data_IF_590094507301
#
_entry.id   IF_590094507301
#
_cell.length_a   1.000
_cell.length_b   1.000
_cell.length_c   1.000
_cell.angle_alpha   90.00
_cell.angle_beta   90.00
_cell.angle_gamma   90.00
#
_symmetry.space_group_name_H-M   'P 1'
#
loop_
_entity.id
_entity.type
_entity.pdbx_description
1 polymer ?
#
# COMPACT_ATOMS: atom_id res chain seq x y z
N UNK A 1 -5.98 -12.72 3.29
CA UNK A 1 -4.81 -12.02 3.77
C UNK A 1 -4.41 -10.91 4.17
N UNK A 2 -4.51 -10.18 3.32
CA UNK A 2 -4.15 -8.62 3.77
C UNK A 2 -5.43 -7.55 4.73
N UNK A 3 -6.73 -7.96 4.59
CA UNK A 3 -7.81 -7.54 5.29
C UNK A 3 -7.28 -8.17 6.94
N UNK A 4 -6.55 -9.64 6.84
CA UNK A 4 -6.78 -10.02 8.21
C UNK A 4 -5.43 -9.83 9.15
N UNK A 5 -4.49 -9.77 8.19
CA UNK A 5 -3.16 -9.52 8.71
C UNK A 5 -2.31 -7.98 8.76
N UNK A 6 -3.42 -7.36 8.02
CA UNK A 6 -2.94 -5.76 7.92
C UNK A 6 -4.13 -4.41 7.78
N UNK A 7 -4.97 -4.45 7.41
CA UNK A 7 -5.90 -3.72 7.38
C UNK A 7 -6.94 -3.79 8.96
N UNK A 8 -7.34 -4.74 9.39
CA UNK A 8 -8.40 -5.04 10.67
C UNK A 8 -7.26 -4.86 11.52
N UNK A 9 -6.01 -5.37 11.73
CA UNK A 9 -5.03 -4.90 12.88
C UNK A 9 -4.39 -3.19 12.75
N UNK A 10 -3.75 -3.00 11.32
CA UNK A 10 -4.23 -1.08 11.83
C UNK A 10 -4.72 -0.53 12.06
N UNK A 11 -6.54 -0.82 11.86
CA UNK A 11 -7.41 0.35 12.43
C UNK A 11 -7.42 0.46 13.69
N UNK A 12 -7.59 -1.06 14.16
CA UNK A 12 -7.73 -1.84 15.32
C UNK A 12 -6.43 -1.06 16.47
N UNK A 13 -4.71 -0.66 15.66
CA UNK A 13 -4.34 -0.03 17.14
C UNK A 13 -4.19 1.42 16.95
N UNK A 14 -4.54 1.87 15.51
CA UNK A 14 -4.54 3.51 15.63
C UNK A 14 -6.34 3.82 16.02
N UNK A 15 -7.18 3.28 16.38
CA UNK A 15 -8.51 3.43 17.30
C UNK A 15 -8.21 3.23 19.25
N UNK A 16 -7.08 2.18 19.02
CA UNK A 16 -6.64 1.91 20.40
C UNK A 16 -5.57 3.60 21.07
N UNK A 17 -4.75 3.50 20.39
CA UNK A 17 -3.90 4.80 20.56
C UNK A 17 -4.71 6.12 20.71
N UNK A 18 -5.38 6.63 19.64
CA UNK A 18 -6.47 7.23 19.78
C UNK A 18 -7.50 7.44 21.53
N UNK A 19 -7.95 6.09 21.48
CA UNK A 19 -8.84 5.93 22.51
C UNK A 19 -8.19 5.98 24.02
N UNK A 20 -7.04 5.97 23.70
CA UNK A 20 -6.10 5.83 25.29
C UNK A 20 -5.16 7.12 25.24
N UNK A 21 -5.78 8.06 24.80
CA UNK A 21 -5.59 9.48 24.64
C UNK A 21 -4.01 10.01 24.11
N UNK A 22 -3.08 8.64 23.09
CA UNK A 22 -1.78 9.10 22.02
C UNK A 22 -2.47 9.87 21.02
N UNK A 23 -1.56 10.47 20.12
CA UNK A 23 -1.85 11.54 19.27
C UNK A 23 -1.24 10.65 18.05
N UNK A 24 -1.29 9.14 17.89
CA UNK A 24 -0.86 9.01 16.29
C UNK A 24 -0.88 10.26 15.31
N UNK A 25 -0.23 10.09 14.03
CA UNK A 25 -0.62 11.00 13.21
C UNK A 25 0.56 10.76 11.47
N UNK A 26 -0.31 10.14 10.87
CA UNK A 26 0.31 9.75 9.56
C UNK A 26 -0.52 9.70 8.54
N UNK A 27 0.27 9.93 7.09
CA UNK A 27 -0.59 9.41 5.72
C UNK A 27 0.05 8.42 5.20
N UNK A 28 -1.46 7.71 4.85
CA UNK A 28 -1.90 6.52 4.40
C UNK A 28 -2.57 6.57 2.95
N UNK A 29 -1.94 5.77 1.86
CA UNK A 29 -2.56 5.52 0.82
C UNK A 29 -3.81 4.48 0.80
N UNK A 30 -4.53 4.66 0.66
CA UNK A 30 -5.81 3.24 -0.08
C UNK A 30 -6.02 3.32 -1.18
N UNK A 31 -5.58 2.65 -2.63
CA UNK A 31 -6.04 3.19 -3.80
C UNK A 31 -7.46 2.96 -4.20
N UNK A 32 -7.44 3.21 -5.20
CA UNK A 32 -8.81 3.58 -5.87
C UNK A 32 -9.73 2.02 -6.29
N UNK A 33 -8.92 1.34 -6.70
CA UNK A 33 -8.84 -0.28 -6.84
C UNK A 33 -9.13 -0.95 -5.90
N UNK A 34 -8.26 -0.78 -4.20
CA UNK A 34 -8.50 -1.36 -3.32
C UNK A 34 -9.89 -0.44 -2.56
N UNK A 35 -10.14 0.69 -2.58
CA UNK A 35 -11.50 1.19 -2.00
C UNK A 35 -12.43 0.91 -2.79
N UNK A 36 -12.46 0.18 -4.12
CA UNK A 36 -13.57 -0.68 -4.85
C UNK A 36 -13.79 -2.05 -4.20
N UNK A 37 -12.76 -2.78 -4.00
CA UNK A 37 -12.82 -4.04 -3.34
C UNK A 37 -13.54 -4.32 -2.47
N UNK A 38 -12.97 -3.27 -1.36
CA UNK A 38 -13.33 -3.05 0.15
C UNK A 38 -14.88 -3.10 0.65
N UNK A 39 -15.84 -2.09 -0.57
CA UNK A 39 -16.66 -1.91 0.04
C UNK A 39 -17.33 -2.77 -1.39
N UNK A 40 -17.23 -3.77 -2.20
CA UNK A 40 -17.92 -4.65 -2.87
C UNK A 40 -18.23 -5.88 -1.84
N UNK A 41 -19.70 -5.77 -1.51
CA UNK A 41 -20.75 -6.76 -0.87
C UNK A 41 -20.27 -8.34 -1.51
N UNK A 42 -19.69 -8.99 -2.41
CA UNK A 42 -19.28 -10.53 -3.07
C UNK A 42 -17.91 -10.55 -2.39
N UNK A 43 -16.97 -9.23 -2.35
CA UNK A 43 -15.61 -9.78 -1.85
C UNK A 43 -16.25 -9.79 0.19
N UNK A 44 -16.75 -9.02 0.83
CA UNK A 44 -16.92 -8.60 1.78
C UNK A 44 -17.46 -10.18 2.89
N UNK A 45 -18.39 -10.78 1.52
CA UNK A 45 -18.79 -12.26 1.26
C UNK A 45 -18.09 -13.43 2.08
N UNK A 46 -17.20 -13.20 0.58
CA UNK A 46 -16.08 -14.25 -0.07
C UNK A 46 -15.22 -14.05 1.72
N UNK A 47 -14.56 -13.38 1.71
CA UNK A 47 -13.74 -12.44 2.91
C UNK A 47 -14.63 -13.32 4.35
N UNK A 48 -15.79 -13.02 4.65
CA UNK A 48 -16.52 -13.36 5.45
C UNK A 48 -16.22 -15.14 6.20
N UNK A 49 -16.70 -15.73 4.68
CA UNK A 49 -16.32 -17.41 4.89
C UNK A 49 -14.94 -17.82 4.75
N UNK A 50 -14.25 -16.75 4.28
CA UNK A 50 -12.49 -17.01 4.66
C UNK A 50 -12.15 -17.09 6.22
N UNK A 51 -12.70 -15.84 6.69
CA UNK A 51 -12.51 -15.93 8.49
C UNK A 51 -12.69 -16.57 8.98
N UNK A 52 -14.02 -17.01 8.75
CA UNK A 52 -14.88 -18.12 9.42
C UNK A 52 -13.94 -19.53 9.44
N UNK A 53 -14.04 -19.90 8.03
CA UNK A 53 -13.07 -21.01 7.95
C UNK A 53 -11.82 -20.89 8.40
N UNK A 54 -11.05 -20.05 8.66
CA UNK A 54 -9.76 -20.00 9.20
C UNK A 54 -9.86 -20.03 10.92
N UNK A 55 -11.17 -19.10 11.09
CA UNK A 55 -11.41 -19.44 12.71
C UNK A 55 -11.24 -21.01 12.95
N UNK A 56 -12.25 -21.67 12.10
CA UNK A 56 -12.68 -23.14 12.79
C UNK A 56 -11.64 -24.06 12.76
N UNK A 57 -10.17 -23.92 11.50
CA UNK A 57 -9.52 -24.51 11.50
C UNK A 57 -8.04 -23.90 12.49
N UNK A 58 -7.57 -22.76 13.05
CA UNK A 58 -7.29 -23.15 14.23
C UNK A 58 -7.75 -22.91 15.33
N UNK A 59 -8.80 -23.30 16.08
CA UNK A 59 -9.82 -24.23 17.05
C UNK A 59 -9.27 -25.92 16.70
N UNK A 60 -9.08 -26.41 15.46
CA UNK A 60 -8.89 -27.91 15.31
C UNK A 60 -7.06 -28.22 15.26
N UNK A 61 -6.92 -27.15 15.19
CA UNK A 61 -5.27 -26.67 15.51
C UNK A 61 -4.91 -26.72 16.57
N UNK A 62 -5.78 -25.86 18.13
CA UNK A 62 -5.31 -25.78 19.58
C UNK A 62 -5.63 -27.22 19.56
N UNK A 63 -6.74 -28.03 19.34
CA UNK A 63 -6.85 -29.54 20.00
C UNK A 63 -6.01 -30.43 19.58
N UNK A 64 -5.44 -30.18 17.85
CA UNK A 64 -3.97 -31.56 17.70
C UNK A 64 -2.87 -30.56 18.49
N UNK A 65 -2.57 -29.74 18.01
CA UNK A 65 -1.07 -29.05 18.59
C UNK A 65 -0.79 -29.63 20.32
N UNK A 66 -1.90 -29.47 21.11
CA UNK A 66 -2.00 -29.83 22.56
C UNK A 66 -1.59 -30.87 23.03
N UNK A 67 -1.61 -32.06 21.77
CA UNK A 67 -1.63 -33.75 22.14
C UNK A 67 -0.49 -33.88 21.45
N UNK A 68 -0.31 -33.21 20.57
CA UNK A 68 1.28 -33.52 18.87
C UNK A 68 2.32 -32.87 19.16
N UNK A 69 1.89 -31.41 19.19
CA UNK A 69 3.27 -30.65 19.13
C UNK A 69 3.15 -29.60 20.23
N UNK A 70 2.82 -29.62 21.74
CA UNK A 70 3.09 -28.93 22.39
C UNK A 70 3.71 -27.12 22.70
N UNK A 71 4.91 -27.96 22.32
CA UNK A 71 6.46 -26.41 21.58
C UNK A 71 5.98 -25.34 20.76
N UNK A 72 4.60 -25.68 20.19
CA UNK A 72 3.51 -24.46 19.53
C UNK A 72 2.42 -24.12 19.55
N UNK A 73 2.04 -24.13 20.74
CA UNK A 73 0.57 -24.63 21.58
C UNK A 73 0.75 -22.58 21.80
N UNK A 74 1.71 -22.17 21.97
CA UNK A 74 1.25 -20.06 22.05
C UNK A 74 1.27 -19.67 20.95
N UNK A 75 1.79 -20.32 20.06
CA UNK A 75 1.40 -19.61 18.43
C UNK A 75 -0.05 -20.20 17.80
N UNK A 76 -0.53 -21.06 18.21
CA UNK A 76 -1.66 -21.60 18.04
C UNK A 76 -3.09 -21.12 18.69
N UNK A 77 -2.49 -20.57 20.47
CA UNK A 77 -3.46 -20.08 21.47
C UNK A 77 -3.58 -18.50 20.81
N UNK A 78 -2.54 -18.00 20.48
CA UNK A 78 -2.58 -16.21 19.59
C UNK A 78 -2.99 -16.48 18.21
N UNK A 79 -3.15 -17.58 17.43
CA UNK A 79 -3.90 -17.29 16.51
C UNK A 79 -5.88 -17.52 16.76
N UNK A 80 -5.95 -18.07 17.31
CA UNK A 80 -6.90 -18.61 18.16
C UNK A 80 -7.99 -17.23 18.48
N UNK A 81 -6.96 -16.41 19.41
CA UNK A 81 -7.89 -15.20 19.88
C UNK A 81 -7.75 -14.27 18.78
N UNK A 82 -6.41 -13.75 17.88
CA UNK A 82 -6.49 -12.71 16.87
C UNK A 82 -7.52 -13.17 16.15
N UNK A 83 -7.82 -14.16 15.83
CA UNK A 83 -9.15 -14.35 14.59
C UNK A 83 -10.14 -14.68 14.95
N UNK A 84 -10.47 -14.89 16.15
CA UNK A 84 -12.03 -14.62 17.49
C UNK A 84 -12.10 -12.66 17.29
N UNK A 85 -10.71 -12.16 17.36
CA UNK A 85 -11.47 -10.69 17.89
C UNK A 85 -11.68 -10.27 16.07
N UNK A 86 -10.66 -10.46 15.24
CA UNK A 86 -11.16 -10.33 13.91
C UNK A 86 -12.18 -10.76 13.37
N UNK A 87 -13.01 -11.30 13.93
CA UNK A 87 -14.51 -11.91 13.64
C UNK A 87 -14.91 -10.67 14.29
N UNK A 88 -14.67 -10.58 15.34
CA UNK A 88 -15.84 -9.96 16.47
C UNK A 88 -15.77 -8.24 15.84
N UNK A 89 -14.07 -7.72 15.30
CA UNK A 89 -14.05 -6.33 14.55
C UNK A 89 -15.07 -6.53 13.27
N UNK A 90 -14.53 -7.74 12.69
CA UNK A 90 -15.08 -7.76 11.30
C UNK A 90 -16.32 -7.29 11.17
N UNK A 91 -17.51 -8.07 11.94
CA UNK A 91 -18.69 -8.52 11.67
C UNK A 91 -19.61 -7.43 12.65
N UNK A 92 -19.49 -7.15 13.55
CA UNK A 92 -20.33 -6.53 14.70
C UNK A 92 -19.29 -5.22 14.99
N UNK A 93 -18.02 -4.75 14.90
CA UNK A 93 -17.25 -3.43 15.23
C UNK A 93 -17.65 -2.78 13.69
N UNK A 94 -16.93 -3.05 12.68
CA UNK A 94 -16.49 -2.50 11.72
C UNK A 94 -18.30 -2.61 10.41
N UNK A 95 -18.61 -4.05 10.60
CA UNK A 95 -20.09 -4.49 10.09
C UNK A 95 -19.65 -4.78 8.56
N UNK A 96 -18.41 -4.74 8.45
CA UNK A 96 -17.84 -5.61 7.57
C UNK A 96 -17.66 -4.53 6.10
N UNK A 97 -17.55 -3.22 6.88
CA UNK A 97 -17.14 -1.85 6.27
C UNK A 97 -15.60 -1.28 6.41
N UNK A 98 -14.68 -1.70 6.08
CA UNK A 98 -13.39 -1.00 6.70
C UNK A 98 -13.11 0.19 5.97
N UNK A 99 -13.69 1.01 4.53
CA UNK A 99 -13.54 2.60 4.18
C UNK A 99 -14.37 3.05 5.19
N UNK A 100 -15.33 2.91 6.02
CA UNK A 100 -16.11 3.92 7.25
C UNK A 100 -14.77 3.53 8.12
N UNK A 101 -14.13 2.47 8.95
CA UNK A 101 -13.58 2.60 9.59
C UNK A 101 -12.43 3.71 9.63
N UNK A 102 -11.81 3.40 8.38
CA UNK A 102 -10.45 4.25 8.19
C UNK A 102 -11.02 6.04 8.07
N UNK A 103 -12.52 6.48 7.36
CA UNK A 103 -12.85 7.54 7.56
C UNK A 103 -13.09 7.95 8.91
N UNK A 104 -13.45 7.42 9.30
CA UNK A 104 -13.49 7.81 11.02
C UNK A 104 -12.10 8.12 11.61
N UNK A 105 -11.03 7.22 11.56
CA UNK A 105 -9.66 7.40 12.28
C UNK A 105 -9.09 9.12 11.39
N UNK A 106 -9.41 8.97 9.97
CA UNK A 106 -9.15 10.52 9.09
C UNK A 106 -9.88 11.21 9.79
N UNK A 107 -11.35 11.31 10.05
CA UNK A 107 -11.91 12.25 10.81
C UNK A 107 -11.84 12.98 12.09
N UNK A 108 -10.89 11.96 13.16
CA UNK A 108 -10.42 11.88 14.31
C UNK A 108 -9.17 12.79 14.56
N UNK A 109 -8.46 12.83 13.01
CA UNK A 109 -6.97 13.39 12.97
C UNK A 109 -5.96 12.07 13.35
N UNK A 110 -6.57 10.89 13.13
CA UNK A 110 -4.89 10.11 13.42
C UNK A 110 -4.57 9.61 12.40
N UNK A 111 -5.08 9.66 11.29
CA UNK A 111 -4.69 9.28 9.54
C UNK A 111 -5.11 10.52 8.90
N UNK A 112 -4.30 10.80 7.76
CA UNK A 112 -4.40 11.88 6.34
C UNK A 112 -4.71 10.81 5.38
N UNK A 113 -5.59 10.55 5.10
CA UNK A 113 -5.68 8.82 3.73
C UNK A 113 -5.56 10.21 2.33
N UNK A 114 -4.33 9.89 1.65
CA UNK A 114 -4.32 10.32 0.20
C UNK A 114 -5.32 9.44 -0.79
N UNK A 115 -5.52 9.82 -1.70
CA UNK A 115 -5.57 9.17 -3.26
C UNK A 115 -4.37 8.61 -4.05
N UNK A 116 -4.10 7.98 -5.07
CA UNK A 116 -3.61 7.18 -6.11
C UNK A 116 -3.95 7.32 -7.12
N UNK A 117 -3.02 6.64 -8.63
CA UNK A 117 -3.75 7.04 -9.92
C UNK A 117 -4.91 6.06 -9.44
N UNK A 118 -5.61 5.75 -10.34
CA UNK A 118 -6.64 5.33 -10.36
C UNK A 118 -6.88 3.45 -10.32
N UNK A 119 -5.90 2.83 -11.07
CA UNK A 119 -5.40 1.89 -11.19
C UNK A 119 -3.94 1.48 -11.01
N UNK A 120 -3.75 2.18 -10.09
CA UNK A 120 -2.37 2.47 -9.69
C UNK A 120 -0.98 2.35 -11.05
N UNK A 121 -1.80 3.36 -12.27
CA UNK A 121 -1.32 3.44 -13.56
C UNK A 121 0.05 4.01 -13.59
N UNK A 122 1.33 3.36 -14.12
CA UNK A 122 2.50 3.78 -14.47
C UNK A 122 2.87 4.97 -15.55
N UNK A 123 2.28 6.47 -14.93
CA UNK A 123 1.62 7.66 -15.03
C UNK A 123 3.17 7.79 -16.54
N UNK A 124 4.27 8.05 -16.36
CA UNK A 124 5.52 8.53 -16.96
C UNK A 124 5.18 7.47 -18.54
N UNK A 125 4.31 6.82 -18.39
CA UNK A 125 4.51 6.00 -19.18
C UNK A 125 3.43 5.54 -20.36
N UNK A 126 2.13 6.77 -20.16
CA UNK A 126 1.45 6.64 -20.57
C UNK A 126 1.46 7.86 -21.97
N UNK A 127 0.91 7.52 -22.99
CA UNK A 127 1.25 7.82 -24.46
C UNK A 127 0.05 9.64 -24.24
N UNK A 128 -1.19 9.22 -24.08
CA UNK A 128 -1.81 10.51 -24.17
C UNK A 128 -1.77 11.22 -22.88
N UNK A 129 -1.54 12.61 -22.95
CA UNK A 129 -2.40 13.26 -21.47
C UNK A 129 -4.00 13.13 -21.34
N UNK A 130 -4.63 12.66 -21.72
CA UNK A 130 -5.86 12.43 -21.72
C UNK A 130 -5.92 11.22 -20.44
N UNK A 131 -5.05 10.19 -20.46
CA UNK A 131 -5.48 8.80 -20.16
C UNK A 131 -4.42 9.30 -18.86
N UNK A 132 -3.28 10.16 -18.61
CA UNK A 132 -2.55 10.68 -17.30
C UNK A 132 -3.31 11.38 -16.40
N UNK A 133 -4.15 12.34 -17.57
CA UNK A 133 -5.64 13.35 -16.59
C UNK A 133 -6.74 12.16 -16.16
N UNK A 134 -7.18 10.88 -16.92
CA UNK A 134 -8.34 9.96 -16.57
C UNK A 134 -7.68 9.45 -15.24
N UNK A 135 -6.34 8.91 -15.12
CA UNK A 135 -6.19 8.07 -13.74
C UNK A 135 -6.01 9.16 -12.58
N UNK A 136 -5.57 10.42 -12.96
CA UNK A 136 -5.70 11.10 -11.76
C UNK A 136 -7.33 11.30 -11.36
N UNK A 137 -8.24 11.98 -12.10
CA UNK A 137 -9.71 12.71 -12.18
C UNK A 137 -10.51 11.64 -11.96
N UNK A 138 -10.02 10.54 -12.10
CA UNK A 138 -11.13 9.06 -11.65
C UNK A 138 -11.01 8.69 -10.38
N UNK A 139 -9.71 9.03 -9.83
CA UNK A 139 -8.90 8.89 -8.33
C UNK A 139 -9.47 9.72 -7.34
N UNK A 140 -9.72 10.76 -7.36
CA UNK A 140 -10.00 12.06 -6.72
C UNK A 140 -11.68 11.88 -6.98
N UNK A 141 -12.29 11.48 -8.04
CA UNK A 141 -13.73 10.94 -7.86
C UNK A 141 -14.09 9.56 -6.97
N UNK A 142 -12.93 8.83 -7.08
CA UNK A 142 -13.28 7.99 -6.38
C UNK A 142 -13.06 8.16 -4.46
N UNK A 143 -11.84 8.85 -4.21
CA UNK A 143 -11.91 9.21 -2.96
C UNK A 143 -12.92 9.89 -2.83
N UNK A 144 -13.73 10.78 -3.53
CA UNK A 144 -14.95 11.49 -3.22
C UNK A 144 -15.64 10.89 -3.06
N UNK A 145 -15.79 9.86 -3.46
CA UNK A 145 -17.22 8.80 -3.28
C UNK A 145 -17.09 7.75 -2.12
N UNK A 146 -15.79 7.84 -1.68
CA UNK A 146 -15.77 6.97 -0.02
C UNK A 146 -15.33 7.99 0.92
N UNK A 147 -14.49 8.79 0.85
CA UNK A 147 -14.20 9.85 2.07
C UNK A 147 -15.04 11.36 2.31
N UNK A 148 -15.79 11.42 1.56
CA UNK A 148 -17.00 12.69 1.66
C UNK A 148 -15.96 14.04 0.98
N UNK A 149 -14.79 13.80 0.81
CA UNK A 149 -13.87 15.44 0.81
C UNK A 149 -13.01 14.80 -0.78
N UNK A 150 -12.55 16.25 -0.96
CA UNK A 150 -11.18 16.43 -1.71
C UNK A 150 -10.24 15.45 -1.01
N UNK A 151 -9.06 14.94 -1.95
CA UNK A 151 -8.02 14.44 -1.60
C UNK A 151 -6.54 15.53 -1.83
N UNK A 152 -6.25 15.80 -0.76
CA UNK A 152 -4.91 16.73 -0.47
C UNK A 152 -3.93 16.38 -1.26
N UNK A 153 -3.58 14.86 -0.57
CA UNK A 153 -2.35 14.26 -1.11
C UNK A 153 -2.39 13.29 -2.09
N UNK A 154 -1.67 13.09 -2.97
CA UNK A 154 -1.44 11.58 -4.23
C UNK A 154 -0.13 10.75 -3.64
N UNK A 155 -0.11 9.67 -3.80
CA UNK A 155 0.44 8.66 -3.77
C UNK A 155 0.84 8.44 -5.15
N UNK A 156 1.59 9.05 -5.95
CA UNK A 156 1.74 8.41 -7.38
C UNK A 156 2.51 7.39 -7.69
N UNK A 157 1.90 6.24 -8.53
CA UNK A 157 2.13 5.08 -8.43
C UNK A 157 3.43 4.63 -8.61
N UNK A 158 3.78 4.01 -8.04
CA UNK A 158 5.50 4.29 -7.54
C UNK A 158 6.64 4.76 -7.56
N UNK A 159 5.98 6.29 -6.76
CA UNK A 159 6.58 7.45 -6.74
C UNK A 159 6.88 8.09 -8.43
N UNK A 160 6.41 7.17 -8.92
CA UNK A 160 6.67 7.77 -10.32
C UNK A 160 6.18 9.11 -10.97
N UNK A 161 7.31 10.17 -11.24
CA UNK A 161 7.51 11.62 -11.44
C UNK A 161 8.63 11.93 -13.23
N UNK A 162 7.31 12.33 -13.70
CA UNK A 162 8.24 13.84 -14.92
C UNK A 162 7.28 14.68 -14.65
N UNK A 163 8.67 16.24 -15.69
CA UNK A 163 8.16 16.91 -15.73
C UNK A 163 6.77 17.38 -15.98
N UNK A 164 6.27 17.97 -15.57
CA UNK A 164 4.98 18.25 -15.89
C UNK A 164 4.01 17.51 -15.65
N UNK A 165 3.98 16.80 -15.01
CA UNK A 165 3.02 15.98 -14.04
C UNK A 165 2.37 16.79 -12.87
N UNK A 166 2.85 17.23 -12.57
CA UNK A 166 2.34 18.75 -11.59
C UNK A 166 1.36 19.36 -11.76
N UNK A 167 1.11 19.93 -12.96
CA UNK A 167 0.36 20.39 -13.71
C UNK A 167 -0.85 19.67 -13.85
N UNK A 168 -0.87 18.63 -14.10
CA UNK A 168 -2.55 17.57 -13.83
C UNK A 168 -2.89 17.68 -12.50
N UNK A 169 -1.48 17.37 -11.94
CA UNK A 169 -2.22 16.96 -9.87
C UNK A 169 -2.55 18.74 -9.80
N UNK A 170 -2.27 19.62 -10.31
CA UNK A 170 -2.93 21.07 -10.09
C UNK A 170 -4.65 21.16 -10.22
N UNK A 171 -4.54 20.76 -12.00
CA UNK A 171 -6.08 20.99 -12.49
C UNK A 171 -6.50 19.88 -12.09
N UNK A 172 -6.28 19.02 -10.77
CA UNK A 172 -7.17 17.67 -10.23
C UNK A 172 -7.22 18.28 -8.90
N UNK A 173 -6.78 19.78 -8.21
CA UNK A 173 -6.65 20.56 -6.91
C UNK A 173 -5.89 19.68 -5.95
N UNK A 174 -4.98 18.59 -6.53
CA UNK A 174 -3.82 18.30 -5.60
C UNK A 174 -2.71 19.09 -5.18
N UNK A 175 -2.63 19.32 -3.85
CA UNK A 175 -1.53 19.97 -3.20
C UNK A 175 -0.60 19.56 -2.86
N UNK A 176 -0.03 17.82 -2.93
CA UNK A 176 1.23 17.20 -2.92
C UNK A 176 1.52 15.66 -3.03
N UNK A 177 2.46 15.79 -3.39
CA UNK A 177 2.58 13.89 -3.43
C UNK A 177 4.16 13.83 -3.15
N UNK A 178 4.18 12.41 -2.71
CA UNK A 178 5.43 11.33 -2.34
C UNK A 178 6.50 10.93 -3.74
N UNK A 179 7.73 11.16 -3.89
CA UNK A 179 8.86 10.70 -4.59
C UNK A 179 9.95 10.42 -4.22
N UNK A 180 10.27 9.07 -4.69
CA UNK A 180 11.79 9.51 -4.24
C UNK A 180 12.88 10.30 -4.02
N UNK A 181 13.95 9.95 -3.29
CA UNK A 181 14.90 10.45 -2.68
C UNK A 181 15.63 11.88 -3.47
N UNK A 182 15.96 10.81 -4.95
CA UNK A 182 16.75 11.56 -6.18
C UNK A 182 15.75 12.51 -6.98
N UNK A 183 14.33 12.29 -6.50
CA UNK A 183 13.83 13.57 -7.31
C UNK A 183 14.03 15.01 -7.11
N UNK A 184 14.45 15.36 -5.41
CA UNK A 184 14.19 16.18 -4.88
C UNK A 184 16.20 16.74 -5.04
N UNK A 185 16.96 15.49 -4.59
CA UNK A 185 18.52 15.93 -4.80
C UNK A 185 18.98 15.89 -5.67
N UNK A 186 18.00 15.85 -7.46
CA UNK A 186 18.63 16.47 -8.75
C UNK A 186 17.83 17.08 -9.05
N UNK A 187 16.93 17.60 -8.60
CA UNK A 187 15.79 18.75 -9.37
C UNK A 187 16.54 19.75 -9.10
N UNK A 188 15.89 21.18 -9.90
CA UNK A 188 16.26 21.78 -10.24
C UNK A 188 15.93 23.61 -9.05
N UNK A 189 16.21 24.50 -8.59
CA UNK A 189 17.35 24.63 -8.22
C UNK A 189 17.93 23.41 -7.57
N UNK A 190 19.31 23.40 -7.10
CA UNK A 190 19.65 21.75 -5.69
C UNK A 190 19.42 22.41 -4.41
N UNK A 191 18.37 21.03 -4.00
CA UNK A 191 17.22 21.09 -2.73
C UNK A 191 18.47 22.21 -1.33
N UNK A 192 18.53 22.78 -0.76
CA UNK A 192 18.99 23.90 0.15
C UNK A 192 19.24 22.46 1.79
N UNK A 193 17.90 22.20 2.07
CA UNK A 193 18.24 21.10 3.21
C UNK A 193 18.03 19.54 2.54
N UNK A 194 18.65 18.76 1.34
CA UNK A 194 18.17 17.68 0.83
C UNK A 194 16.94 17.18 0.96
N UNK A 195 16.46 15.95 1.21
CA UNK A 195 15.56 15.59 1.40
C UNK A 195 14.78 15.81 2.87
N UNK A 196 15.23 16.19 3.82
CA UNK A 196 14.70 16.62 4.85
C UNK A 196 13.92 17.61 4.96
N UNK A 197 13.61 18.20 3.92
CA UNK A 197 12.09 19.77 3.68
C UNK A 197 11.57 18.99 2.55
N UNK A 198 10.32 19.15 2.30
CA UNK A 198 9.79 19.55 0.93
C UNK A 198 10.33 20.46 0.25
N UNK A 199 10.18 20.28 -0.99
CA UNK A 199 10.04 21.45 -2.17
C UNK A 199 8.47 21.82 -2.99
N UNK A 200 8.22 22.72 -3.30
CA UNK A 200 7.52 22.74 -4.22
C UNK A 200 7.67 23.12 -5.38
N UNK A 201 7.08 22.67 -6.82
CA UNK A 201 6.99 22.74 -7.85
C UNK A 201 6.82 24.08 -8.18
N UNK A 202 7.29 25.09 -9.38
CA UNK A 202 6.84 26.13 -9.58
C UNK A 202 5.72 26.53 -10.08
N UNK A 203 4.41 25.43 -10.04
CA UNK A 203 3.18 25.74 -10.15
C UNK A 203 1.89 25.82 -8.45
N UNK A 204 3.22 25.68 -7.80
CA UNK A 204 2.82 25.64 -6.24
C UNK A 204 2.48 24.21 -5.56
N UNK A 205 2.49 22.87 -6.27
CA UNK A 205 2.16 21.39 -5.78
C UNK A 205 3.65 20.98 -4.89
N UNK A 206 3.24 20.35 -4.05
CA UNK A 206 4.69 20.38 -2.85
C UNK A 206 5.03 18.56 -3.54
N UNK A 207 6.19 18.72 -3.01
CA UNK A 207 7.40 16.65 -3.27
C UNK A 207 7.54 17.06 -1.74
N UNK A 208 6.83 15.70 -1.63
CA UNK A 208 7.64 15.24 -0.18
C UNK A 208 9.03 13.94 -0.57
N UNK A 209 10.29 14.11 -0.28
CA UNK A 209 10.81 13.09 -0.52
C UNK A 209 11.14 11.62 0.18
N UNK A 210 11.37 10.73 -0.21
CA UNK A 210 12.01 9.75 0.95
C UNK A 210 12.75 9.51 1.52
N UNK A 211 13.04 9.36 2.59
CA UNK A 211 14.81 9.02 3.02
C UNK A 211 15.13 8.06 3.56
N UNK A 212 16.63 8.01 2.81
CA UNK A 212 17.14 6.94 3.05
C UNK A 212 17.34 6.07 3.60
N UNK A 213 17.77 6.71 5.09
CA UNK A 213 18.53 6.12 6.46
C UNK A 213 17.05 5.17 7.05
N UNK A 214 16.20 6.06 6.79
CA UNK A 214 14.87 5.13 7.53
C UNK A 214 14.60 4.07 6.50
N UNK A 215 14.78 3.53 5.04
CA UNK A 215 14.18 2.94 4.37
C UNK A 215 14.76 1.05 4.62
N UNK A 216 16.64 1.51 4.60
CA UNK A 216 17.68 0.55 5.32
C UNK A 216 17.09 -0.07 6.90
N UNK A 217 17.05 0.60 7.95
CA UNK A 217 16.62 0.14 8.92
C UNK A 217 15.02 -0.51 8.94
N UNK A 218 14.45 -0.29 8.46
CA UNK A 218 12.69 -1.23 8.40
C UNK A 218 12.80 -1.86 7.21
N UNK A 219 13.28 -1.57 5.97
CA UNK A 219 12.86 -2.38 4.63
C UNK A 219 13.83 -3.66 4.25
N UNK A 220 14.96 -3.57 4.81
CA UNK A 220 16.54 -4.63 4.60
C UNK A 220 15.17 -6.10 5.28
N UNK A 221 15.31 -7.00 4.75
CA UNK A 221 15.28 -8.55 5.33
C UNK A 221 16.71 -8.81 5.98
N UNK A 222 17.57 -8.29 5.43
CA UNK A 222 19.22 -8.82 5.86
C UNK A 222 19.62 -8.00 7.24
N UNK A 223 19.27 -6.60 7.17
CA UNK A 223 19.96 -5.81 8.24
C UNK A 223 18.78 -4.72 9.10
N UNK A 224 17.33 -4.92 8.82
CA UNK A 224 16.60 -4.52 9.23
C UNK A 224 15.21 -5.07 10.00
N UNK A 225 14.42 -4.33 10.71
CA UNK A 225 13.79 -5.47 11.84
C UNK A 225 12.91 -6.48 11.57
N UNK A 226 12.35 -6.16 10.51
CA UNK A 226 11.52 -7.24 10.48
C UNK A 226 12.67 -8.96 10.06
N UNK A 227 13.95 -8.91 9.75
CA UNK A 227 14.38 -10.05 9.78
C UNK A 227 14.99 -10.26 10.74
N UNK A 228 14.60 -10.31 12.32
CA UNK A 228 15.22 -10.87 14.18
C UNK A 228 14.25 -12.43 13.67
N UNK A 229 15.40 -12.96 14.59
CA UNK A 229 15.42 -14.52 14.51
C UNK A 229 13.94 -14.53 15.39
N UNK A 230 13.42 -13.71 16.16
CA UNK A 230 12.46 -14.51 17.40
C UNK A 230 10.86 -13.71 16.43
N UNK A 231 10.93 -13.63 15.36
CA UNK A 231 9.66 -12.99 14.62
C UNK A 231 9.42 -14.12 13.73
N UNK A 232 8.36 -13.97 13.31
CA UNK A 232 7.30 -14.96 12.81
C UNK A 232 7.89 -15.33 11.14
N UNK A 233 8.21 -16.97 10.79
CA UNK A 233 8.30 -17.05 9.72
C UNK A 233 7.71 -16.46 9.02
N UNK A 234 7.34 -15.93 7.82
CA UNK A 234 6.57 -16.08 6.52
C UNK A 234 6.50 -17.08 5.33
N UNK A 235 7.46 -17.99 5.37
CA UNK A 235 7.25 -19.16 4.65
C UNK A 235 7.08 -20.11 5.10
N UNK A 236 6.82 -20.43 6.64
CA UNK A 236 6.09 -21.86 7.06
C UNK A 236 5.14 -21.97 7.47
N UNK A 237 4.38 -22.25 6.84
CA UNK A 237 2.77 -22.45 6.60
C UNK A 237 2.08 -23.41 6.68
N UNK A 238 2.00 -23.90 7.43
CA UNK A 238 0.77 -25.22 8.12
C UNK A 238 -0.16 -26.08 6.42
N UNK A 239 -0.31 -25.07 5.40
CA UNK A 239 -1.10 -25.37 4.38
C UNK A 239 0.06 -26.26 3.61
N UNK A 240 1.62 -26.15 3.74
CA UNK A 240 2.73 -26.68 3.09
C UNK A 240 2.95 -27.75 3.62
N UNK A 241 2.91 -27.81 5.46
CA UNK A 241 3.45 -29.10 6.60
C UNK A 241 2.64 -30.01 6.63
N UNK A 242 1.45 -29.60 6.70
CA UNK A 242 0.18 -30.46 7.30
C UNK A 242 -0.12 -31.82 6.11
N UNK A 243 -0.33 -32.80 6.41
CA UNK A 243 -1.02 -34.00 5.53
C UNK A 243 -2.08 -33.01 4.47
N UNK A 244 -2.48 -33.46 3.44
CA UNK A 244 -3.43 -32.78 2.43
C UNK A 244 -4.67 -33.47 2.81
N UNK A 245 -4.97 -34.06 2.96
CA UNK A 245 -6.28 -34.81 3.70
C UNK A 245 -6.87 -34.30 4.87
N UNK A 246 -6.46 -33.85 5.79
CA UNK A 246 -6.59 -33.15 6.92
C UNK A 246 -6.90 -31.58 6.75
N UNK A 247 -6.11 -30.66 5.58
CA UNK A 247 -6.31 -29.41 5.19
C UNK A 247 -7.47 -29.26 3.98
N UNK A 248 -7.99 -30.51 2.95
CA UNK A 248 -8.75 -30.42 2.30
C UNK A 248 -10.16 -29.64 2.76
N UNK A 249 -10.46 -29.94 3.57
CA UNK A 249 -11.92 -29.09 4.33
C UNK A 249 -11.58 -27.82 4.12
N UNK A 250 -10.87 -27.21 4.26
CA UNK A 250 -10.35 -25.84 4.52
C UNK A 250 -9.37 -25.35 3.10
N UNK A 251 -9.14 -26.03 2.21
CA UNK A 251 -9.13 -25.80 0.89
C UNK A 251 -9.46 -25.17 -0.08
N UNK A 252 -9.13 -24.58 -1.08
CA UNK A 252 -9.71 -24.20 -2.20
C UNK A 252 -10.63 -25.21 -3.24
N UNK A 253 -11.53 -25.24 -3.92
CA UNK A 253 -12.44 -26.26 -4.61
C UNK A 253 -11.40 -26.49 -5.38
N UNK A 254 -10.09 -26.34 -5.95
CA UNK A 254 -9.02 -27.12 -6.44
C UNK A 254 -8.12 -27.97 -5.94
N UNK A 255 -8.27 -27.91 -4.57
CA UNK A 255 -7.53 -28.93 -3.93
C UNK A 255 -6.13 -28.88 -3.90
N UNK A 256 -5.60 -27.70 -4.33
CA UNK A 256 -4.08 -26.95 -4.42
C UNK A 256 -3.53 -26.45 -3.10
N UNK A 257 -1.91 -27.00 -2.73
CA UNK A 257 -1.82 -26.33 -1.15
C UNK A 257 -1.80 -24.72 -1.69
N UNK A 258 -1.58 -24.30 -0.37
CA UNK A 258 -1.25 -22.71 -0.58
C UNK A 258 -1.25 -22.41 0.96
N UNK A 259 -0.52 -21.38 0.93
CA UNK A 259 -0.85 -20.72 2.61
C UNK A 259 -2.10 -20.18 3.19
N UNK A 260 -2.10 -21.04 4.32
CA UNK A 260 -3.74 -20.94 4.70
C UNK A 260 -3.49 -19.10 5.26
N UNK A 261 -2.56 -19.26 6.41
CA UNK A 261 -2.23 -17.95 7.06
C UNK A 261 -1.85 -18.36 8.98
N UNK A 262 -1.73 -19.43 8.82
CA UNK A 262 -1.32 -19.96 10.34
C UNK A 262 0.45 -20.41 10.04
N UNK A 263 0.70 -20.11 11.08
CA UNK A 263 2.35 -20.33 10.61
C UNK A 263 3.15 -19.67 11.99
N UNK A 264 3.66 -21.33 12.26
CA UNK A 264 4.37 -21.12 13.48
C UNK A 264 5.58 -21.80 14.27
N UNK A 265 6.64 -21.42 12.67
CA UNK A 265 7.71 -20.80 13.47
C UNK A 265 8.18 -19.75 13.24
N UNK A 266 9.04 -19.46 13.59
CA UNK A 266 10.09 -18.19 13.93
C UNK A 266 10.98 -18.36 12.92
N UNK A 267 11.52 -17.23 12.15
CA UNK A 267 12.63 -16.51 11.55
C UNK A 267 14.17 -17.77 11.82
N UNK A 268 14.66 -17.72 13.43
CA UNK A 268 15.72 -18.43 13.70
C UNK A 268 16.72 -17.88 13.36
N UNK A 269 16.91 -17.62 11.94
CA UNK A 269 18.22 -17.45 11.76
C UNK A 269 18.28 -17.81 10.12
N UNK A 270 19.45 -17.99 9.32
CA UNK A 270 19.37 -18.50 7.65
C UNK A 270 19.69 -20.15 7.89
N UNK A 271 19.03 -20.49 8.62
CA UNK A 271 19.07 -22.39 8.45
C UNK A 271 17.87 -23.28 8.13
N UNK A 272 17.72 -24.15 7.89
CA UNK A 272 16.28 -24.95 7.35
C UNK A 272 15.93 -25.64 8.62
N UNK A 273 16.48 -25.68 9.67
CA UNK A 273 15.40 -26.31 10.95
C UNK A 273 15.15 -24.92 11.66
N UNK A 274 13.66 -24.81 11.59
CA UNK A 274 12.96 -23.39 11.98
C UNK A 274 12.95 -23.65 13.39
N UNK A 275 12.94 -22.34 14.51
CA UNK A 275 12.23 -23.07 15.94
C UNK A 275 10.83 -22.37 15.84
N UNK A 276 9.98 -22.74 16.73
CA UNK A 276 8.85 -22.64 17.32
C UNK A 276 8.89 -21.12 17.94
N UNK A 277 7.79 -20.35 17.09
CA UNK A 277 7.36 -19.08 17.03
C UNK A 277 6.89 -18.40 19.11
N UNK A 278 7.36 -17.67 19.48
CA UNK A 278 6.99 -17.51 20.68
C UNK A 278 6.49 -16.21 20.78
N UNK A 279 4.91 -15.64 20.35
CA UNK A 279 4.55 -14.82 20.45
C UNK A 279 5.01 -13.48 21.57
N UNK A 280 5.46 -14.01 22.71
CA UNK A 280 5.94 -12.93 23.70
C UNK A 280 6.90 -12.43 23.72
N UNK A 281 7.78 -13.32 23.25
CA UNK A 281 9.13 -12.45 22.95
C UNK A 281 8.77 -11.56 21.50
N UNK A 282 8.29 -12.38 20.77
CA UNK A 282 8.69 -11.31 19.06
C UNK A 282 7.68 -10.14 19.38
N UNK A 283 6.54 -10.31 20.54
CA UNK A 283 6.32 -8.92 21.29
C UNK A 283 7.12 -7.92 21.62
N UNK A 284 8.09 -8.60 22.74
CA UNK A 284 8.80 -7.61 24.01
C UNK A 284 10.43 -6.91 22.30
N UNK A 285 10.54 -7.72 21.44
CA UNK A 285 11.20 -7.45 20.46
C UNK A 285 10.69 -6.54 19.85
N UNK A 286 9.26 -6.54 19.36
CA UNK A 286 8.85 -5.48 18.67
C UNK A 286 9.04 -3.47 19.42
N UNK A 287 8.67 -4.04 20.87
CA UNK A 287 8.82 -3.02 21.65
C UNK A 287 10.25 -2.39 21.74
N UNK A 288 11.29 -3.09 22.00
CA UNK A 288 12.82 -3.26 21.59
C UNK A 288 13.34 -2.23 20.44
N UNK A 289 12.61 -2.68 19.27
CA UNK A 289 12.54 -2.05 18.09
C UNK A 289 11.83 -0.36 17.37
N UNK A 290 10.62 -0.81 18.33
CA UNK A 290 10.31 0.92 18.11
C UNK A 290 11.06 1.78 19.36
N UNK A 291 11.38 1.58 20.38
CA UNK A 291 12.27 2.18 21.09
C UNK A 291 13.91 2.54 20.08
N UNK A 292 14.79 1.63 19.75
CA UNK A 292 15.53 2.14 18.88
C UNK A 292 15.57 2.69 17.93
N UNK A 293 14.17 2.45 16.81
CA UNK A 293 13.89 3.20 15.86
C UNK A 293 13.48 4.90 16.15
N UNK A 294 12.94 4.55 17.38
CA UNK A 294 12.69 6.27 17.85
C UNK A 294 13.87 7.15 18.01
N UNK A 295 14.49 6.20 18.79
CA UNK A 295 16.19 6.97 19.23
C UNK A 295 16.75 7.29 17.93
N UNK A 296 16.86 6.47 17.21
CA UNK A 296 17.54 7.42 15.80
C UNK A 296 17.08 7.89 15.25
N UNK A 297 15.77 7.94 14.93
CA UNK A 297 14.87 9.22 14.71
C UNK A 297 15.29 10.42 15.36
N UNK A 298 15.21 10.61 16.59
CA UNK A 298 15.49 11.55 17.35
C UNK A 298 17.38 12.30 16.91
N UNK A 299 18.29 11.02 17.07
CA UNK A 299 19.56 11.34 17.11
C UNK A 299 19.84 11.89 15.34
N UNK A 300 18.98 11.35 14.07
CA UNK A 300 19.07 11.92 12.89
C UNK A 300 18.65 13.58 13.26
N UNK A 301 17.34 13.55 13.63
CA UNK A 301 16.72 15.08 13.75
C UNK A 301 17.44 16.09 14.46
N UNK A 302 18.68 15.94 15.57
CA UNK A 302 19.38 16.64 16.13
C UNK A 302 20.69 17.22 15.27
N UNK A 303 21.36 15.90 14.76
CA UNK A 303 22.37 16.37 13.06
C UNK A 303 22.26 16.96 12.53
N UNK A 304 20.71 16.61 12.03
CA UNK A 304 20.42 17.10 10.51
C UNK A 304 20.21 19.34 11.05
N UNK A 305 19.28 19.34 12.33
CA UNK A 305 19.33 20.32 12.70
C UNK A 305 20.71 20.99 12.68
N UNK A 306 21.49 20.34 13.18
CA UNK A 306 22.99 20.74 13.22
C UNK A 306 24.15 21.20 11.93
N UNK A 307 23.62 20.62 11.15
CA UNK A 307 23.61 20.92 9.92
C UNK A 307 22.74 21.59 8.43
N UNK A 308 21.61 22.06 9.21
CA UNK A 308 20.87 22.74 8.70
C UNK A 308 20.94 24.26 9.51
N UNK A 309 21.78 24.48 9.95
CA UNK A 309 22.12 25.81 10.80
C UNK A 309 20.38 25.87 11.33
N UNK A 310 20.16 24.94 12.42
CA UNK A 310 18.72 25.20 13.00
C UNK A 310 17.14 25.02 12.47
N UNK A 311 17.35 24.65 11.04
CA UNK A 311 16.13 24.21 10.27
C UNK A 311 15.53 23.08 10.89
N UNK A 312 14.30 23.19 10.94
CA UNK A 312 13.54 21.92 11.69
C UNK A 312 13.73 21.04 10.68
N UNK A 313 14.01 19.65 10.82
CA UNK A 313 14.00 18.83 9.33
C UNK A 313 12.59 17.89 9.41
N UNK A 314 12.51 17.57 8.35
CA UNK A 314 11.49 16.48 8.38
C UNK A 314 11.55 15.11 7.69
N UNK A 315 11.45 14.15 8.25
CA UNK A 315 11.76 12.89 7.94
C UNK A 315 10.79 12.08 7.31
N UNK A 316 10.98 11.41 6.28
CA UNK A 316 9.61 11.29 5.09
C UNK A 316 9.62 9.61 5.38
N UNK A 317 9.26 8.72 5.64
CA UNK A 317 9.28 7.00 5.96
C UNK A 317 8.43 6.46 5.51
N UNK A 318 7.91 6.02 3.91
CA UNK A 318 7.63 5.90 3.29
C UNK A 318 7.59 4.60 3.17
N UNK A 319 6.57 3.58 3.61
CA UNK A 319 6.30 2.09 3.18
C UNK A 319 4.84 1.50 2.85
N UNK A 320 5.43 0.47 2.06
CA UNK A 320 4.24 -0.43 2.03
C UNK A 320 3.41 -1.17 2.82
N UNK A 321 1.78 -1.02 3.05
CA UNK A 321 0.79 -1.05 4.36
C UNK A 321 1.02 -2.81 4.61
N UNK A 322 1.42 -3.71 3.67
CA UNK A 322 1.33 -5.07 3.98
C UNK A 322 2.86 -5.22 4.31
N UNK A 323 3.94 -4.65 4.40
CA UNK A 323 4.68 -4.57 5.53
C UNK A 323 4.50 -4.80 6.58
N UNK A 324 3.64 -4.18 7.39
CA UNK A 324 3.24 -4.43 8.90
C UNK A 324 1.95 -4.79 8.79
N UNK A 325 2.39 -6.35 9.07
CA UNK A 325 1.56 -7.22 9.92
C UNK A 325 1.56 -8.70 8.41
N UNK A 326 1.27 -8.56 7.18
CA UNK A 326 1.25 -9.45 6.35
C UNK A 326 3.20 -10.04 5.80
N UNK A 327 4.00 -9.50 5.56
CA UNK A 327 5.57 -9.45 5.42
C UNK A 327 6.45 -9.43 6.94
N UNK A 328 5.80 -8.86 7.90
CA UNK A 328 6.49 -8.32 8.97
C UNK A 328 5.09 -8.95 9.95
N UNK A 329 4.80 -10.06 10.62
CA UNK A 329 3.65 -9.94 11.58
C UNK A 329 3.74 -8.89 12.75
N UNK A 330 4.62 -9.05 13.23
CA UNK A 330 4.86 -8.11 13.95
C UNK A 330 4.93 -6.31 13.97
N UNK A 331 4.47 -6.33 12.81
CA UNK A 331 4.95 -4.84 12.05
C UNK A 331 3.54 -3.90 12.92
N UNK A 332 2.31 -4.41 12.68
CA UNK A 332 1.43 -3.38 13.77
C UNK A 332 1.37 -3.50 15.45
N UNK A 333 2.27 -4.48 16.28
CA UNK A 333 2.75 -4.13 17.26
C UNK A 333 3.81 -3.11 17.57
N UNK A 334 4.43 -3.19 16.33
CA UNK A 334 5.99 -2.36 16.13
C UNK A 334 5.00 -0.92 16.30
N UNK A 335 4.20 -0.68 15.21
CA UNK A 335 3.79 0.74 15.30
C UNK A 335 2.90 1.11 16.73
N UNK A 336 1.99 0.82 16.83
CA UNK A 336 1.45 0.64 18.56
C UNK A 336 2.85 0.82 19.76
N UNK A 337 3.90 0.36 19.90
CA UNK A 337 4.88 0.41 20.74
C UNK A 337 5.44 1.72 19.86
N UNK A 338 5.52 1.96 18.96
CA UNK A 338 6.41 3.16 18.47
C UNK A 338 5.58 4.62 18.50
N UNK A 339 4.21 4.54 18.32
CA UNK A 339 3.25 5.64 18.57
C UNK A 339 3.06 6.17 20.20
N UNK A 340 3.14 5.23 20.73
CA UNK A 340 2.85 5.27 22.42
C UNK A 340 4.52 5.68 23.05
N UNK A 341 5.39 5.60 22.72
CA UNK A 341 6.65 5.86 22.85
C UNK A 341 6.86 7.55 22.62
N UNK A 342 6.31 7.74 21.15
CA UNK A 342 6.65 8.99 20.31
C UNK A 342 5.53 9.78 21.26
N UNK A 343 5.24 9.39 21.49
CA UNK A 343 3.54 10.61 22.55
C UNK A 343 3.91 10.83 23.89
N UNK A 344 4.59 9.50 24.84
CA UNK A 344 4.58 9.91 26.29
C UNK A 344 5.92 9.55 26.81
N UNK A 345 6.90 9.14 26.18
CA UNK A 345 8.39 8.83 26.19
C UNK A 345 9.43 10.27 26.27
N UNK A 346 9.04 11.22 25.49
CA UNK A 346 9.73 11.96 24.55
C UNK A 346 8.99 13.30 24.18
N UNK A 347 9.67 14.48 23.68
CA UNK A 347 9.10 16.16 23.33
C UNK A 347 10.01 16.41 22.37
N UNK A 348 11.18 15.68 22.33
CA UNK A 348 11.87 16.14 20.86
C UNK A 348 11.62 16.17 19.77
N UNK A 349 10.65 15.04 19.06
CA UNK A 349 10.19 14.60 17.64
C UNK A 349 8.55 14.78 17.93
N UNK A 350 8.01 14.97 17.05
CA UNK A 350 6.34 14.79 16.55
C UNK A 350 6.24 14.03 15.20
N UNK A 351 5.15 13.55 15.34
CA UNK A 351 4.91 12.75 13.91
C UNK A 351 3.90 13.76 13.20
N UNK A 352 3.82 14.03 12.28
CA UNK A 352 3.08 14.99 11.64
C UNK A 352 2.60 14.22 10.16
N UNK A 353 1.34 14.67 9.35
CA UNK A 353 1.39 14.51 8.10
C UNK A 353 2.06 15.46 7.18
N UNK A 354 2.07 14.77 5.41
CA UNK A 354 2.50 16.06 4.91
C UNK A 354 1.49 17.17 4.91
N UNK A 355 0.24 17.42 4.53
CA UNK A 355 -1.06 18.24 4.98
C UNK A 355 -0.61 19.18 5.88
N UNK A 356 -0.60 18.55 7.26
CA UNK A 356 -0.03 19.26 8.68
C UNK A 356 1.29 19.99 8.43
N UNK A 357 2.33 19.61 7.79
CA UNK A 357 3.35 20.36 6.77
C UNK A 357 2.81 21.59 6.23
N UNK A 358 2.54 21.32 5.56
CA UNK A 358 1.92 22.61 4.26
C UNK A 358 1.00 23.59 5.38
N UNK A 359 -0.08 23.28 6.19
CA UNK A 359 -0.82 24.18 6.93
C UNK A 359 0.25 24.65 8.27
N UNK A 360 1.46 24.36 8.82
CA UNK A 360 2.47 25.15 9.05
C UNK A 360 2.94 26.39 9.04
N UNK A 361 3.23 26.87 7.96
CA UNK A 361 3.58 28.09 7.56
C UNK A 361 5.24 28.10 7.38
N UNK A 362 5.39 26.69 7.34
CA UNK A 362 7.11 26.73 7.13
C UNK A 362 7.34 27.05 5.78
N UNK A 363 8.63 28.11 5.67
CA UNK A 363 8.47 28.30 3.94
C UNK A 363 9.59 27.05 3.33
N UNK A 364 8.78 26.98 2.09
CA UNK A 364 8.80 25.80 1.43
C UNK A 364 9.79 26.09 -0.09
N UNK A 365 10.92 25.48 -0.47
CA UNK A 365 11.74 26.31 -1.23
C UNK A 365 11.24 25.83 -2.61
N UNK A 366 11.15 26.87 -3.89
CA UNK A 366 10.54 26.45 -5.20
C UNK A 366 11.90 25.93 -5.47
N UNK A 367 11.34 24.18 -6.01
CA UNK A 367 12.55 23.47 -6.73
C UNK A 367 11.26 22.85 -7.94
N UNK A 368 11.98 22.65 -9.61
CA UNK A 368 11.67 21.61 -10.52
C UNK A 368 12.42 20.40 -9.82
N UNK A 369 11.46 18.93 -9.44
CA UNK A 369 11.85 17.96 -8.89
C UNK A 369 12.59 17.54 -10.50
N UNK A 370 13.28 16.54 -10.14
CA UNK A 370 13.98 15.34 -11.31
C UNK A 370 12.71 14.41 -11.69
N UNK A 371 12.75 13.31 -12.77
CA UNK A 371 12.28 12.46 -13.24
C UNK A 371 12.91 11.24 -11.96
N UNK A 372 11.97 10.90 -11.66
CA UNK A 372 11.84 9.76 -10.66
C UNK A 372 11.12 8.14 -10.67
N UNK A 373 11.32 7.56 -9.95
CA UNK A 373 10.75 6.51 -9.37
C UNK A 373 10.92 6.12 -8.08
N UNK A 374 10.52 5.28 -7.16
CA UNK A 374 11.25 4.41 -5.84
C UNK A 374 11.35 2.94 -6.15
N UNK A 375 11.65 2.93 -7.29
CA UNK A 375 11.59 1.64 -8.38
C UNK A 375 13.28 1.24 -8.27
N UNK A 376 13.76 -0.20 -9.04
CA UNK A 376 14.85 -0.10 -8.81
C UNK A 376 15.90 0.90 -9.28
N UNK A 377 17.07 0.97 -8.95
CA UNK A 377 17.96 2.13 -9.52
C UNK A 377 17.17 3.98 -9.41
N UNK A 378 15.91 3.89 -9.24
CA UNK A 378 15.26 5.03 -9.38
C UNK A 378 14.54 5.55 -10.53
N UNK A 379 14.72 4.81 -11.12
CA UNK A 379 14.10 5.05 -12.60
C UNK A 379 12.87 4.00 -13.18
N UNK A 380 12.35 3.96 -14.56
CA UNK A 380 11.17 3.38 -15.33
C UNK A 380 12.00 2.04 -15.24
N UNK A 381 13.23 1.38 -15.09
CA UNK A 381 13.72 -0.20 -15.28
C UNK A 381 12.69 -1.41 -15.08
N UNK A 382 11.84 -0.87 -14.20
CA UNK A 382 11.09 -2.23 -13.35
C UNK A 382 9.65 -2.19 -14.11
N UNK A 383 9.15 -1.17 -14.87
CA UNK A 383 8.39 -1.18 -15.67
C UNK A 383 8.68 -0.95 -17.01
N UNK A 384 9.24 -0.54 -17.43
CA UNK A 384 10.18 -0.39 -19.08
C UNK A 384 11.38 -1.03 -19.18
N UNK A 385 11.39 -2.47 -19.62
CA UNK A 385 12.20 -3.23 -19.67
C UNK A 385 11.89 -4.82 -20.89
N UNK A 386 13.11 -5.28 -21.42
CA UNK A 386 12.86 -5.97 -22.84
C UNK A 386 11.87 -7.25 -22.86
N UNK A 387 11.08 -7.09 -21.32
CA UNK A 387 10.72 -8.03 -20.80
C UNK A 387 8.76 -7.53 -21.00
N UNK A 388 8.68 -6.17 -20.76
CA UNK A 388 7.24 -5.34 -20.39
C UNK A 388 7.26 -4.91 -21.81
N UNK A 389 8.25 -4.46 -22.63
CA UNK A 389 8.18 -3.38 -23.73
C UNK A 389 7.50 -4.14 -24.57
N UNK A 390 6.74 -4.71 -24.97
CA UNK A 390 6.07 -5.43 -25.54
C UNK A 390 4.64 -5.20 -25.72
N UNK A 391 4.04 -4.58 -23.88
CA UNK A 391 2.94 -3.89 -23.53
C UNK A 391 2.58 -2.50 -24.21
N UNK A 392 3.59 -1.91 -23.75
CA UNK A 392 3.44 0.05 -24.40
C UNK A 392 2.71 0.06 -25.55
N UNK A 393 2.83 -0.69 -26.75
CA UNK A 393 2.49 -0.52 -28.19
C UNK A 393 0.91 -0.41 -28.17
N UNK A 394 0.29 -2.03 -27.20
CA UNK A 394 -0.89 -2.09 -27.37
C UNK A 394 -1.63 -1.01 -26.29
N UNK A 395 -1.07 -0.85 -24.88
CA UNK A 395 -1.72 -0.08 -24.05
C UNK A 395 -1.54 1.24 -25.02
N UNK A 396 -1.05 2.24 -25.64
CA UNK A 396 -0.45 3.18 -26.52
C UNK A 396 -1.67 3.65 -27.54
N UNK A 397 -1.75 2.07 -28.33
CA UNK A 397 -3.06 2.14 -28.95
C UNK A 397 -4.72 2.39 -28.27
N UNK A 398 -4.60 1.67 -27.61
CA UNK A 398 -5.87 1.50 -26.70
C UNK A 398 -6.03 3.15 -26.14
N UNK A 399 -4.69 3.51 -25.74
CA UNK A 399 -5.23 5.26 -25.19
C UNK A 399 -5.63 6.02 -25.93
N UNK A 400 -5.00 6.21 -27.40
CA UNK A 400 -5.21 7.14 -28.21
C UNK A 400 -6.56 6.92 -28.79
N UNK A 401 -7.42 5.06 -29.12
CA UNK A 401 -8.23 4.77 -29.17
C UNK A 401 -9.86 5.19 -28.59
N UNK A 402 -9.45 5.30 -27.22
CA UNK A 402 -10.31 5.88 -25.99
C UNK A 402 -10.45 7.34 -26.23
N UNK A 403 -9.43 8.26 -26.62
CA UNK A 403 -9.72 9.40 -26.92
C UNK A 403 -10.46 10.09 -27.91
N UNK A 404 -9.74 9.43 -28.80
CA UNK A 404 -10.67 9.36 -30.58
C UNK A 404 -12.45 9.11 -30.20
N UNK A 405 -12.66 8.13 -29.43
CA UNK A 405 -13.87 7.69 -29.44
C UNK A 405 -14.71 8.65 -28.41
N UNK A 406 -13.97 8.76 -27.62
CA UNK A 406 -15.06 9.77 -26.72
C UNK A 406 -15.21 11.09 -26.88
N UNK A 407 -13.98 11.52 -27.81
CA UNK A 407 -14.46 13.01 -28.95
C UNK A 407 -15.32 12.90 -30.15
N UNK A 408 -15.23 11.58 -30.71
CA UNK A 408 -16.33 11.40 -31.52
C UNK A 408 -18.11 11.32 -31.27
N UNK A 409 -17.81 10.65 -29.84
CA UNK A 409 -19.41 10.12 -29.06
C UNK A 409 -19.45 11.49 -27.93
N UNK A 410 -19.96 12.50 -28.29
CA UNK A 410 -19.71 13.85 -27.19
C UNK A 410 -21.10 13.82 -26.37
N UNK A 411 -22.15 12.76 -27.40
CA UNK A 411 -23.67 12.81 -26.90
C UNK A 411 -24.09 11.56 -27.28
N UNK A 412 -23.79 10.10 -26.69
CA UNK A 412 -23.95 9.22 -26.76
C UNK A 412 -25.46 9.08 -26.18
N UNK A 413 -25.96 8.24 -26.64
CA UNK A 413 -26.66 6.87 -26.45
C UNK A 413 -26.65 6.16 -24.81
N UNK A 414 -27.35 5.90 -24.47
CA UNK A 414 -27.08 5.39 -22.96
C UNK A 414 -26.41 3.72 -23.15
N UNK A 415 -26.97 3.36 -24.38
CA UNK A 415 -26.21 1.84 -24.76
C UNK A 415 -24.75 2.33 -24.88
N UNK A 416 -24.65 3.08 -25.78
CA UNK A 416 -23.01 3.78 -26.09
C UNK A 416 -22.23 4.22 -25.05
N UNK A 417 -22.85 5.14 -23.98
CA UNK A 417 -22.23 5.44 -23.01
C UNK A 417 -21.79 4.52 -21.89
N UNK A 418 -22.51 3.37 -21.90
CA UNK A 418 -22.07 2.06 -21.08
C UNK A 418 -20.84 1.32 -21.89
N UNK A 419 -21.13 1.25 -23.13
CA UNK A 419 -19.64 0.76 -23.46
C UNK A 419 -18.69 1.19 -23.70
N UNK A 420 -18.43 2.77 -23.87
CA UNK A 420 -17.70 3.92 -23.30
C UNK A 420 -17.06 4.03 -22.05
N UNK A 421 -17.99 3.70 -21.14
CA UNK A 421 -17.50 3.51 -19.65
C UNK A 421 -16.85 2.03 -19.30
N UNK A 422 -17.80 1.20 -20.04
CA UNK A 422 -16.44 0.15 -19.64
C UNK A 422 -15.27 -0.31 -20.73
N UNK A 423 -15.41 0.22 -21.69
CA UNK A 423 -14.48 0.43 -22.27
C UNK A 423 -13.27 0.81 -21.66
N UNK A 424 -13.48 2.42 -21.00
CA UNK A 424 -12.53 2.98 -20.11
C UNK A 424 -12.26 2.28 -18.58
N UNK A 425 -13.06 1.72 -17.84
CA UNK A 425 -12.21 0.72 -17.35
C UNK A 425 -11.43 -0.32 -17.96
N UNK A 426 -11.81 -1.06 -18.89
CA UNK A 426 -10.48 -1.74 -19.41
C UNK A 426 -9.27 -1.39 -20.02
N UNK A 427 -9.41 0.23 -20.18
CA UNK A 427 -8.09 0.49 -20.52
C UNK A 427 -7.53 1.15 -19.05
N UNK A 428 -8.28 1.28 -18.32
CA UNK A 428 -7.56 1.29 -17.01
C UNK A 428 -7.01 0.52 -16.13
N UNK A 429 -8.00 -0.60 -16.32
CA UNK A 429 -7.54 -1.80 -15.56
C UNK A 429 -5.85 -2.07 -16.56
N UNK A 430 -5.98 -2.17 -17.45
CA UNK A 430 -4.75 -2.54 -18.23
C UNK A 430 -3.67 -2.08 -18.20
N UNK A 431 -3.84 -0.65 -17.63
CA UNK A 431 -2.78 0.36 -17.65
C UNK A 431 -2.19 0.19 -15.96
N UNK A 432 -2.47 -0.90 -15.00
CA UNK A 432 -1.76 -0.38 -13.43
C UNK A 432 -0.65 -1.31 -14.17
N UNK A 433 0.59 -0.75 -12.99
CA UNK A 433 1.95 -1.37 -13.12
C UNK A 433 1.94 -2.25 -12.30
N UNK A 434 0.92 -2.85 -11.63
CA UNK A 434 1.83 -4.50 -11.05
C UNK A 434 1.57 -5.28 -12.50
N UNK A 435 1.26 -5.46 -13.48
CA UNK A 435 1.25 -5.81 -14.47
C UNK A 435 2.74 -6.00 -14.74
N UNK A 436 3.47 -5.01 -15.10
CA UNK A 436 5.02 -5.20 -15.81
C UNK A 436 5.91 -5.37 -14.27
N UNK A 437 5.18 -4.89 -13.11
CA UNK A 437 6.05 -5.26 -12.30
C UNK A 437 6.26 -6.88 -11.51
N UNK A 438 5.03 -7.57 -11.78
CA UNK A 438 5.05 -8.93 -11.62
C UNK A 438 6.23 -10.09 -12.63
N UNK A 439 5.90 -9.10 -14.00
CA UNK A 439 6.79 -9.71 -14.92
C UNK A 439 7.96 -9.29 -15.01
N UNK A 440 8.44 -8.25 -14.36
CA UNK A 440 9.95 -8.36 -14.15
C UNK A 440 10.23 -8.46 -13.05
N UNK A 441 9.67 -9.17 -11.66
CA UNK A 441 9.70 -9.73 -10.97
C UNK A 441 9.88 -11.49 -10.90
N UNK A 442 9.23 -11.85 -11.97
CA UNK A 442 9.05 -13.19 -12.35
C UNK A 442 7.92 -14.40 -11.46
N UNK A 443 7.34 -13.82 -10.40
CA UNK A 443 6.52 -14.41 -10.08
C UNK A 443 5.12 -14.95 -10.10
N UNK A 444 4.70 -13.91 -10.89
CA UNK A 444 3.11 -14.36 -11.41
C UNK A 444 2.91 -14.20 -12.92
N UNK A 445 4.00 -14.08 -13.82
CA UNK A 445 4.34 -13.95 -15.15
C UNK A 445 3.33 -14.18 -15.77
N UNK A 446 2.59 -15.79 -15.82
CA UNK A 446 1.50 -16.07 -16.49
C UNK A 446 0.37 -15.44 -16.73
N UNK A 447 -0.15 -14.97 -15.13
CA UNK A 447 -1.44 -14.08 -14.67
C UNK A 447 -1.19 -12.90 -14.75
N UNK A 448 -0.20 -12.40 -14.85
CA UNK A 448 0.27 -10.68 -15.23
C UNK A 448 -0.23 -10.52 -16.89
N UNK A 449 0.44 -11.42 -17.59
CA UNK A 449 0.73 -11.28 -19.23
C UNK A 449 -1.07 -11.55 -19.44
N UNK A 450 -1.56 -12.63 -18.97
CA UNK A 450 -3.19 -12.86 -19.23
C UNK A 450 -4.09 -12.12 -19.06
N UNK A 451 -3.78 -11.00 -17.80
CA UNK A 451 -4.72 -9.85 -17.43
C UNK A 451 -4.58 -8.75 -18.24
N UNK A 452 -3.34 -8.11 -18.37
CA UNK A 452 -3.02 -7.10 -19.46
C UNK A 452 -3.52 -7.49 -20.51
N UNK A 453 -3.53 -8.49 -21.30
CA UNK A 453 -4.03 -9.39 -22.83
C UNK A 453 -5.66 -9.28 -22.51
N UNK A 454 -5.92 -9.65 -22.10
CA UNK A 454 -7.56 -9.36 -21.54
C UNK A 454 -8.20 -8.85 -21.75
N UNK A 455 -7.62 -7.28 -20.98
CA UNK A 455 -8.04 -6.35 -20.48
C UNK A 455 -8.33 -5.42 -22.01
N UNK A 456 -7.12 -5.44 -22.80
CA UNK A 456 -6.88 -4.98 -24.30
C UNK A 456 -8.07 -5.82 -25.02
N UNK A 457 -7.91 -7.08 -25.18
CA UNK A 457 -8.74 -7.61 -25.89
C UNK A 457 -10.24 -7.15 -25.60
N UNK A 458 -10.82 -7.20 -24.36
CA UNK A 458 -12.06 -6.73 -24.14
C UNK A 458 -11.96 -5.62 -24.53
N UNK A 459 -11.31 -4.54 -24.66
CA UNK A 459 -11.25 -2.78 -24.69
C UNK A 459 -11.50 -2.68 -26.11
N UNK A 460 -10.96 -3.44 -26.96
CA UNK A 460 -10.97 -3.71 -28.73
C UNK A 460 -12.17 -4.54 -29.06
N UNK A 461 -12.96 -5.81 -28.55
CA UNK A 461 -13.81 -5.94 -28.55
C UNK A 461 -15.01 -5.05 -28.58
N UNK A 462 -15.27 -4.13 -27.33
CA UNK A 462 -15.84 -2.97 -26.82
C UNK A 462 -15.34 -2.25 -28.11
N UNK A 463 -14.72 -1.37 -28.71
CA UNK A 463 -14.11 -0.17 -29.82
C UNK A 463 -15.03 -1.14 -30.76
N UNK A 464 -14.82 -1.94 -30.88
CA UNK A 464 -15.67 -2.49 -32.39
C UNK A 464 -16.71 -2.64 -32.69
N UNK A 465 -17.84 -3.39 -31.48
CA UNK A 465 -18.86 -3.06 -31.42
C UNK A 465 -19.71 -1.61 -30.99
N UNK A 466 -19.05 -0.49 -30.95
CA UNK A 466 -19.33 1.03 -30.92
C UNK A 466 -19.33 1.24 -32.63
N UNK A 467 -18.36 0.70 -33.38
CA UNK A 467 -17.88 1.41 -34.46
C UNK A 467 -18.83 0.74 -35.57
N UNK A 468 -19.05 -0.06 -35.13
CA UNK A 468 -19.51 -1.07 -36.18
C UNK A 468 -21.90 -1.12 -36.09
N UNK A 469 -21.63 0.08 -34.91
CA UNK A 469 -23.38 0.05 -34.52
C UNK A 469 -23.73 -1.51 -34.12
N UNK A 470 -23.10 -1.99 -34.24
CA UNK A 470 -23.53 -3.64 -33.37
C UNK A 470 -24.00 -3.90 -32.12
N UNK A 471 -24.53 -2.89 -31.41
CA UNK A 471 -24.46 -2.69 -29.91
C UNK A 471 -24.92 -3.90 -29.32
#
# INVERSE_FOLDING_TARGET
EAITEVYLPLIFIFQNLYEAGASPRLAMNISPPLCEMLADPLLQERYTRHLENLHELSQKELSRVSKEAPQFLPAVQMYCEILSVSMDLWNNVYARNLISAFRQLQEEGVLEIITCGATHGFLPLMSTIESKRAQIQVAVQNYKKHFGRSPRGIWLPECAYEEGLENLLKEAGIEYFVSDTHAILYGTPRPRFGVHAPVRCPNGVATFARDVETSQQVWSAEVGYPGDPVYREFYRDIGWELPIEYLKPHLHSDGNRRHLGLKYYRITGRIEQKQPYIPSWAREKAAQHATHFLGERIRQCYQLREVYNGHIPLIVSPYDAELYGHWWFEGPQFLDFFFRKLHYDQKEIVAITPGDYLDSGIPIQVQQPSASSWGERGYYKVWLNERTDWMYPYQHDAERKMSELANIFKNPTDVQRRILNQMARELLLAQSSDWAFQIYQGTTVEYATRRFRSHIHRFNLLAKQLESEKV
#
